data_IF_138137217899
#
_entry.id   IF_138137217899
#
_cell.length_a   1.000
_cell.length_b   1.000
_cell.length_c   1.000
_cell.angle_alpha   90.00
_cell.angle_beta   90.00
_cell.angle_gamma   90.00
#
_symmetry.space_group_name_H-M   'P 1'
#
loop_
_entity.id
_entity.type
_entity.pdbx_description
1 polymer ?
#
# COMPACT_ATOMS: atom_id res chain seq x y z
N UNK A 1 17.42 -2.38 -9.12
CA UNK A 1 17.57 -0.85 -8.39
C UNK A 1 16.88 -0.40 -7.71
N UNK A 2 16.70 0.04 -6.26
CA UNK A 2 15.88 0.40 -5.30
C UNK A 2 15.62 2.08 -5.67
N UNK A 3 14.29 2.42 -5.93
CA UNK A 3 14.16 3.33 -6.22
C UNK A 3 13.75 4.44 -4.85
N UNK A 4 13.49 5.29 -4.28
CA UNK A 4 13.20 5.69 -2.93
C UNK A 4 11.99 7.14 -3.99
N UNK A 5 11.01 6.73 -3.13
CA UNK A 5 9.96 8.39 -3.93
C UNK A 5 9.03 8.65 -2.37
N UNK A 6 9.06 9.68 -2.42
CA UNK A 6 8.64 10.56 -1.47
C UNK A 6 6.84 10.69 -1.80
N UNK A 7 6.03 9.75 -1.25
CA UNK A 7 4.88 9.37 -1.39
C UNK A 7 3.62 10.45 -0.54
N UNK A 8 4.24 11.61 -0.14
CA UNK A 8 3.78 13.05 0.14
C UNK A 8 3.93 13.62 -0.82
N UNK A 9 4.11 13.65 -2.16
CA UNK A 9 4.35 14.62 -3.26
C UNK A 9 3.57 13.36 -4.26
N UNK A 10 2.66 14.10 -5.20
CA UNK A 10 1.88 13.50 -6.15
C UNK A 10 2.56 13.43 -7.38
N UNK A 11 3.68 12.21 -7.65
CA UNK A 11 4.05 12.21 -8.38
C UNK A 11 3.51 11.24 -10.06
N UNK A 12 2.43 11.98 -10.52
CA UNK A 12 1.99 11.65 -11.54
C UNK A 12 2.30 11.80 -12.65
N UNK A 13 3.26 10.64 -13.65
CA UNK A 13 3.26 11.00 -14.59
C UNK A 13 2.52 10.91 -16.74
N UNK A 14 1.05 10.68 -15.82
CA UNK A 14 0.05 9.97 -16.31
C UNK A 14 -1.19 10.41 -15.66
N UNK A 15 -2.47 10.68 -16.53
CA UNK A 15 -3.31 10.53 -16.05
C UNK A 15 -3.89 9.90 -15.11
N UNK A 16 -4.16 10.36 -13.72
CA UNK A 16 -4.72 9.10 -13.06
C UNK A 16 -6.01 8.68 -13.23
N UNK A 17 -6.49 7.44 -13.04
CA UNK A 17 -7.48 6.77 -13.78
C UNK A 17 -8.65 7.25 -12.53
N UNK A 18 -9.82 7.43 -13.32
CA UNK A 18 -10.82 8.21 -12.37
C UNK A 18 -11.22 7.15 -11.64
N UNK A 19 -11.50 6.08 -11.67
CA UNK A 19 -12.02 5.12 -10.62
C UNK A 19 -10.89 4.99 -9.31
N UNK A 20 -9.57 4.98 -9.74
CA UNK A 20 -8.43 5.11 -8.52
C UNK A 20 -8.99 6.36 -7.70
N UNK A 21 -9.41 7.57 -8.11
CA UNK A 21 -9.27 8.87 -7.76
C UNK A 21 -10.28 8.86 -7.02
N UNK A 22 -11.77 7.99 -7.66
CA UNK A 22 -13.26 8.15 -6.91
C UNK A 22 -13.51 7.26 -5.30
N UNK A 23 -12.07 6.34 -5.70
CA UNK A 23 -11.87 5.20 -4.41
C UNK A 23 -11.66 6.28 -3.47
N UNK A 24 -10.60 6.89 -3.72
CA UNK A 24 -9.86 8.02 -2.71
C UNK A 24 -10.56 9.07 -2.15
N UNK A 25 -11.65 10.02 -3.42
CA UNK A 25 -12.51 11.08 -2.80
C UNK A 25 -13.32 11.26 -3.70
N UNK A 26 -14.97 10.56 -3.60
CA UNK A 26 -15.86 10.29 -4.97
C UNK A 26 -16.15 11.83 -4.66
N UNK A 27 -16.02 12.57 -4.45
CA UNK A 27 -15.68 14.38 -4.61
C UNK A 27 -15.38 14.52 -5.66
N UNK A 28 -14.16 13.34 -6.35
CA UNK A 28 -13.42 14.51 -7.43
C UNK A 28 -14.32 14.09 -8.68
N UNK A 29 -14.46 14.64 -9.70
CA UNK A 29 -14.32 14.04 -10.87
C UNK A 29 -13.29 13.13 -11.98
N UNK A 30 -12.04 14.25 -12.27
CA UNK A 30 -11.41 13.94 -12.83
C UNK A 30 -10.18 14.79 -12.18
N UNK A 31 -9.02 13.99 -11.91
CA UNK A 31 -7.77 14.97 -12.10
C UNK A 31 -6.72 14.53 -13.36
N UNK A 32 -6.38 15.69 -14.15
CA UNK A 32 -6.05 14.76 -16.01
C UNK A 32 -4.80 16.12 -15.81
N UNK A 33 -3.43 15.62 -16.52
CA UNK A 33 -2.04 16.33 -16.34
C UNK A 33 -2.30 16.64 -18.06
N UNK A 34 -2.09 17.91 -18.08
CA UNK A 34 -1.80 18.35 -19.76
C UNK A 34 -0.92 18.67 -19.66
N UNK A 35 0.17 17.86 -20.79
CA UNK A 35 1.80 18.40 -21.22
C UNK A 35 1.94 19.34 -22.00
N UNK A 36 2.15 20.61 -22.17
CA UNK A 36 2.14 21.18 -23.07
C UNK A 36 4.25 21.11 -23.09
N UNK A 37 5.00 21.79 -24.25
CA UNK A 37 6.05 21.46 -24.69
C UNK A 37 7.16 22.15 -23.45
N UNK A 38 6.57 22.83 -22.56
CA UNK A 38 7.36 23.60 -21.66
C UNK A 38 6.33 23.56 -20.26
N UNK A 39 5.31 23.14 -19.65
CA UNK A 39 4.54 23.04 -18.96
C UNK A 39 3.80 22.13 -18.77
N UNK A 40 3.51 21.64 -17.58
CA UNK A 40 2.36 20.57 -17.15
C UNK A 40 1.31 21.47 -16.18
N UNK A 41 0.16 21.37 -17.02
CA UNK A 41 -1.00 21.97 -16.32
C UNK A 41 -1.48 20.80 -15.46
N UNK A 42 -2.40 20.91 -14.57
CA UNK A 42 -2.81 19.81 -13.92
C UNK A 42 -4.27 20.68 -14.26
N UNK A 43 -5.35 19.75 -14.19
CA UNK A 43 -7.14 20.22 -14.56
C UNK A 43 -7.38 19.17 -13.16
N UNK A 44 -7.95 19.56 -12.13
CA UNK A 44 -8.68 19.27 -11.07
C UNK A 44 -10.06 19.35 -11.33
N UNK A 45 -11.31 18.42 -11.41
CA UNK A 45 -12.38 18.87 -11.18
C UNK A 45 -13.42 18.69 -10.27
N UNK A 46 -14.04 19.06 -9.18
CA UNK A 46 -14.62 18.21 -8.12
C UNK A 46 -16.40 18.43 -8.92
N UNK A 47 -16.96 17.18 -8.32
CA UNK A 47 -18.79 17.28 -8.86
C UNK A 47 -18.79 18.48 -8.25
N UNK A 48 -20.00 19.33 -9.22
CA UNK A 48 -20.40 20.37 -8.97
C UNK A 48 -20.04 21.29 -8.81
N UNK A 49 -18.59 21.62 -9.19
CA UNK A 49 -17.38 22.93 -9.16
C UNK A 49 -17.24 23.24 -10.52
N UNK A 50 -16.05 24.62 -10.76
CA UNK A 50 -15.58 24.52 -11.90
C UNK A 50 -14.64 23.86 -12.11
N UNK A 51 -13.91 23.90 -12.77
CA UNK A 51 -12.39 23.18 -13.33
C UNK A 51 -11.22 24.22 -12.61
N UNK A 52 -10.61 23.69 -12.23
CA UNK A 52 -9.17 24.27 -11.49
C UNK A 52 -7.79 23.79 -12.28
N UNK A 53 -7.49 24.81 -13.20
CA UNK A 53 -6.10 24.78 -13.44
C UNK A 53 -5.03 25.31 -12.83
N UNK A 54 -4.28 24.20 -11.94
CA UNK A 54 -2.98 23.85 -11.26
C UNK A 54 -1.80 23.80 -11.98
N UNK A 55 -0.56 25.05 -11.67
CA UNK A 55 0.62 25.03 -12.34
C UNK A 55 1.47 24.14 -11.83
N UNK A 56 1.40 23.49 -10.60
CA UNK A 56 2.60 22.98 -9.92
C UNK A 56 1.35 21.61 -8.84
N UNK A 57 1.96 20.13 -8.69
CA UNK A 57 1.42 19.19 -7.92
C UNK A 57 1.62 20.00 -6.63
N UNK A 58 2.92 20.54 -5.97
CA UNK A 58 2.55 20.93 -4.62
C UNK A 58 0.97 21.66 -4.58
N UNK A 59 0.54 22.12 -4.98
CA UNK A 59 -0.50 23.11 -5.07
C UNK A 59 -2.00 21.91 -5.20
N UNK A 60 -1.66 20.60 -5.45
CA UNK A 60 -2.42 19.90 -5.36
C UNK A 60 -3.13 19.45 -3.28
N UNK A 61 -2.26 20.08 -2.56
CA UNK A 61 -1.85 19.35 -0.98
C UNK A 61 -2.96 20.86 -0.55
N UNK A 62 -3.30 21.61 -1.15
CA UNK A 62 -4.19 22.32 -0.96
C UNK A 62 -5.78 22.01 -0.59
N UNK A 63 -6.15 21.24 -1.82
CA UNK A 63 -7.12 20.57 -2.36
C UNK A 63 -7.70 19.43 -1.90
N UNK A 64 -6.71 18.53 -1.74
CA UNK A 64 -6.53 17.06 -1.34
C UNK A 64 -6.11 16.69 0.17
N UNK A 65 -6.95 15.93 0.43
CA UNK A 65 -5.88 15.31 2.17
C UNK A 65 -4.94 14.44 1.73
N UNK A 66 -4.13 14.34 2.59
CA UNK A 66 -2.79 13.85 2.88
C UNK A 66 -2.97 12.10 2.77
N UNK A 67 -4.32 11.74 2.94
CA UNK A 67 -4.08 9.73 2.96
C UNK A 67 -5.00 10.10 0.96
N UNK A 68 -5.25 10.81 0.76
CA UNK A 68 -6.02 10.80 -0.90
C UNK A 68 -4.54 10.80 -1.34
N UNK A 69 -3.66 11.50 -1.21
CA UNK A 69 -2.03 12.07 -2.03
C UNK A 69 -1.72 10.80 -1.91
N UNK A 70 -1.12 10.08 -0.65
CA UNK A 70 -1.04 9.03 -0.65
C UNK A 70 -0.87 7.86 -1.15
N UNK A 71 -2.59 7.63 -0.96
CA UNK A 71 -3.18 6.34 -1.30
C UNK A 71 -3.28 6.53 -2.89
N UNK A 72 -3.51 7.91 -3.55
CA UNK A 72 -3.18 7.37 -5.57
C UNK A 72 -1.70 7.41 -5.71
N UNK A 73 -1.00 7.85 -5.09
CA UNK A 73 0.51 7.65 -5.07
C UNK A 73 1.21 5.84 -4.97
N UNK A 74 0.34 5.13 -3.39
CA UNK A 74 0.84 4.11 -4.17
C UNK A 74 0.13 3.24 -4.31
N UNK A 75 -1.16 3.09 -4.69
CA UNK A 75 -1.87 2.29 -6.17
C UNK A 75 -1.21 2.48 -7.38
N UNK A 76 -0.59 3.63 -7.85
CA UNK A 76 -0.62 3.84 -9.37
C UNK A 76 1.22 3.32 -8.73
N UNK A 77 1.83 2.73 -8.19
CA UNK A 77 3.26 2.01 -8.13
C UNK A 77 2.60 0.80 -7.80
N UNK A 78 1.96 0.24 -6.94
CA UNK A 78 1.17 -1.18 -7.66
C UNK A 78 1.00 -1.32 -8.48
N UNK A 79 -0.20 -0.20 -9.47
CA UNK A 79 -0.43 -0.77 -11.19
C UNK A 79 1.12 -1.46 -11.70
N UNK A 80 2.53 0.17 -12.10
CA UNK A 80 3.52 -0.10 -12.76
C UNK A 80 4.07 -1.82 -12.00
N UNK A 81 4.04 -1.52 -10.49
CA UNK A 81 4.77 -3.04 -10.90
C UNK A 81 3.82 -4.18 -11.06
N UNK A 82 2.60 -4.15 -10.84
CA UNK A 82 1.60 -5.57 -11.46
C UNK A 82 2.06 -5.72 -13.00
N UNK A 83 2.19 -4.19 -13.96
CA UNK A 83 2.79 -4.57 -14.82
C UNK A 83 3.95 -5.19 -15.25
N UNK A 84 5.31 -4.59 -14.18
CA UNK A 84 6.53 -4.69 -14.72
C UNK A 84 6.76 -6.33 -13.81
N UNK A 85 6.32 -6.62 -12.75
CA UNK A 85 6.57 -7.72 -11.70
C UNK A 85 8.11 -6.72 -11.03
N UNK A 86 8.30 -7.18 -9.67
CA UNK A 86 9.26 -6.77 -9.05
C UNK A 86 8.63 -6.38 -7.71
N UNK A 87 9.54 -5.28 -6.29
CA UNK A 87 8.87 -5.21 -5.01
C UNK A 87 8.37 -3.92 -5.17
N UNK A 88 7.15 -3.52 -3.95
CA UNK A 88 7.01 -3.06 -3.24
C UNK A 88 6.84 -2.64 -1.95
N UNK A 89 7.79 -1.99 -1.65
CA UNK A 89 8.23 -1.86 0.18
C UNK A 89 7.71 -0.73 0.76
N UNK A 90 6.48 -0.92 1.79
CA UNK A 90 5.86 0.09 2.13
C UNK A 90 6.78 0.00 3.89
N UNK A 91 6.60 0.86 4.53
CA UNK A 91 6.60 0.87 5.94
C UNK A 91 5.52 1.91 6.75
N UNK A 92 5.01 1.15 7.66
CA UNK A 92 3.79 1.59 8.05
C UNK A 92 2.50 1.63 7.33
N UNK A 93 2.42 0.84 6.37
CA UNK A 93 1.28 0.56 5.13
C UNK A 93 -0.12 0.93 5.92
N UNK A 94 -0.17 1.28 7.12
CA UNK A 94 -1.99 1.23 8.05
C UNK A 94 -1.48 3.27 7.76
N UNK A 95 -0.12 3.85 7.55
CA UNK A 95 -0.60 5.52 8.19
C UNK A 95 -0.85 5.91 7.22
N UNK A 96 -2.16 6.98 7.52
CA UNK A 96 -3.08 7.28 6.42
C UNK A 96 -3.75 6.89 6.13
N UNK A 97 -3.71 5.77 5.90
CA UNK A 97 -5.33 4.70 5.26
C UNK A 97 -6.26 4.22 6.11
N UNK A 98 -7.23 3.94 5.65
CA UNK A 98 -8.22 3.18 7.05
C UNK A 98 -8.26 1.63 6.35
N UNK A 99 -8.97 1.08 7.53
CA UNK A 99 -7.90 -0.90 7.12
C UNK A 99 -8.38 -0.88 5.86
N UNK A 100 -10.15 -0.41 5.48
CA UNK A 100 -10.57 -0.84 3.80
C UNK A 100 -9.08 -0.62 2.63
N UNK A 101 -8.98 0.53 2.62
CA UNK A 101 -7.87 0.45 1.73
C UNK A 101 -6.92 -0.53 2.02
N UNK A 102 -6.05 -0.50 2.68
CA UNK A 102 -4.95 -1.77 3.30
C UNK A 102 -5.53 -2.70 2.60
N UNK A 103 -6.34 -3.49 3.36
CA UNK A 103 -7.23 -4.68 2.94
C UNK A 103 -7.00 -5.06 1.21
N UNK A 104 -7.46 -3.90 0.69
CA UNK A 104 -7.43 -3.82 -0.72
C UNK A 104 -6.61 -4.32 -1.84
N UNK A 105 -5.45 -2.87 -1.07
CA UNK A 105 -3.85 -3.33 -1.94
C UNK A 105 -3.40 -4.58 -1.23
N UNK A 106 -3.73 -5.41 -0.52
CA UNK A 106 -3.32 -6.46 -0.08
C UNK A 106 -4.00 -7.58 -1.16
N UNK A 107 -5.20 -7.70 -1.05
CA UNK A 107 -5.85 -8.61 -1.56
C UNK A 107 -5.29 -8.45 -3.41
N UNK A 108 -5.28 -7.31 -3.90
CA UNK A 108 -4.64 -7.30 -5.30
C UNK A 108 -3.68 -7.71 -5.41
N UNK A 109 -2.64 -7.86 -4.41
CA UNK A 109 -1.13 -8.72 -4.90
C UNK A 109 -1.34 -9.78 -4.47
N UNK A 110 -2.73 -10.12 -3.51
CA UNK A 110 -2.98 -11.74 -3.47
C UNK A 110 -3.72 -12.37 -4.79
N UNK A 111 -4.76 -11.61 -5.42
CA UNK A 111 -4.96 -11.87 -7.10
C UNK A 111 -4.19 -12.24 -8.07
N UNK A 112 -4.24 -13.20 -8.03
CA UNK A 112 -3.67 -13.71 -9.23
C UNK A 112 -4.25 -13.16 -10.86
N UNK A 113 -5.47 -12.97 -10.87
CA UNK A 113 -5.87 -11.90 -12.04
C UNK A 113 -5.60 -10.38 -12.53
N UNK A 114 -5.08 -10.00 -11.42
CA UNK A 114 -4.43 -8.52 -11.07
C UNK A 114 -2.78 -8.57 -10.91
N UNK A 115 -2.10 -9.30 -10.22
CA UNK A 115 -1.11 -10.02 -10.01
C UNK A 115 -0.26 -10.36 -10.96
N UNK A 116 -0.63 -10.44 -12.34
CA UNK A 116 0.08 -11.39 -13.36
C UNK A 116 1.38 -11.92 -13.13
N UNK A 117 2.16 -10.70 -12.99
CA UNK A 117 3.98 -10.83 -13.24
C UNK A 117 4.69 -11.63 -11.56
N UNK A 118 3.61 -12.03 -11.06
CA UNK A 118 4.03 -11.79 -9.06
C UNK A 118 4.87 -11.07 -8.34
N UNK A 119 4.05 -9.81 -8.84
CA UNK A 119 4.74 -8.58 -7.83
C UNK A 119 4.90 -8.92 -6.05
N UNK A 120 5.53 -8.28 -5.56
CA UNK A 120 5.68 -8.88 -4.43
C UNK A 120 5.32 -7.39 -3.44
N UNK A 121 4.36 -7.45 -2.60
CA UNK A 121 4.77 -6.39 -1.61
C UNK A 121 4.84 -6.75 -0.32
N UNK A 122 6.13 -6.12 0.64
CA UNK A 122 6.52 -5.75 1.61
C UNK A 122 6.63 -5.07 2.73
N UNK A 123 5.40 -4.65 3.86
CA UNK A 123 4.84 -3.78 4.49
C UNK A 123 5.46 -4.56 5.97
N UNK A 124 5.47 -2.94 6.56
CA UNK A 124 5.50 -3.05 8.10
C UNK A 124 4.15 -2.40 8.55
N UNK A 125 3.41 -2.94 9.20
CA UNK A 125 2.36 -2.84 10.09
C UNK A 125 2.00 -2.60 11.19
N UNK A 126 1.70 -2.10 12.13
CA UNK A 126 1.02 -2.08 13.62
C UNK A 126 -0.25 -2.87 14.29
N UNK A 127 -1.17 -3.08 12.71
CA UNK A 127 -2.67 -3.22 12.86
C UNK A 127 -2.68 -4.79 12.84
N UNK A 128 -2.39 -5.48 13.92
CA UNK A 128 -2.95 -6.86 13.95
C UNK A 128 -3.77 -7.72 13.42
N UNK A 129 -5.53 -6.39 12.82
CA UNK A 129 -6.58 -6.95 12.43
C UNK A 129 -6.06 -7.46 10.52
N UNK A 130 -5.02 -6.84 10.12
CA UNK A 130 -4.13 -7.36 8.62
C UNK A 130 -4.10 -8.76 8.41
N UNK A 131 -4.03 -9.35 9.85
CA UNK A 131 -3.18 -10.94 9.91
C UNK A 131 -4.30 -11.83 9.43
N UNK A 132 -5.77 -11.30 9.72
CA UNK A 132 -6.56 -12.17 8.74
C UNK A 132 -6.85 -12.24 7.66
N UNK A 133 -5.95 -11.17 6.46
CA UNK A 133 -5.97 -11.31 5.32
C UNK A 133 -5.28 -12.15 4.50
N UNK A 134 -4.27 -12.98 5.69
CA UNK A 134 -3.41 -13.66 5.10
C UNK A 134 -3.50 -15.57 5.64
N UNK A 135 -3.77 -16.34 4.78
CA UNK A 135 -3.87 -17.56 4.80
C UNK A 135 -2.89 -18.45 5.72
N UNK A 136 -1.44 -17.68 5.18
CA UNK A 136 -0.20 -18.40 5.45
C UNK A 136 0.44 -17.83 6.58
N UNK A 137 1.30 -18.27 7.60
CA UNK A 137 1.70 -17.83 8.37
C UNK A 137 3.61 -17.67 8.43
N UNK A 138 4.01 -18.52 7.16
CA UNK A 138 4.91 -18.17 6.67
C UNK A 138 6.01 -16.80 6.27
N UNK A 139 4.72 -15.90 5.55
CA UNK A 139 5.35 -14.66 5.48
C UNK A 139 4.76 -13.89 6.30
N UNK A 140 4.82 -13.95 7.80
CA UNK A 140 4.45 -13.26 8.58
C UNK A 140 5.81 -13.17 9.72
N UNK A 141 6.32 -11.92 9.90
CA UNK A 141 7.39 -11.72 10.71
C UNK A 141 7.03 -10.96 12.30
N UNK A 142 7.29 -11.76 13.13
CA UNK A 142 7.15 -10.48 14.49
C UNK A 142 8.29 -10.05 14.71
N UNK A 143 8.40 -8.52 14.34
CA UNK A 143 9.61 -7.68 15.54
C UNK A 143 9.11 -7.22 16.47
N UNK A 144 10.21 -7.51 17.31
CA UNK A 144 10.30 -6.72 18.66
C UNK A 144 11.44 -6.83 19.19
N UNK A 145 11.24 -5.06 20.12
CA UNK A 145 12.61 -4.19 20.51
C UNK A 145 12.49 -4.51 21.85
N UNK A 146 13.05 -5.58 22.27
CA UNK A 146 13.31 -5.70 24.00
C UNK A 146 15.09 -6.18 24.11
N UNK A 147 15.70 -5.37 24.41
CA UNK A 147 17.42 -5.26 24.92
C UNK A 147 17.95 -5.17 23.27
N UNK A 148 17.09 -5.10 22.14
CA UNK A 148 17.75 -5.60 20.85
C UNK A 148 16.71 -5.77 19.88
N UNK A 149 16.57 -6.04 18.68
CA UNK A 149 15.90 -5.69 17.83
C UNK A 149 16.07 -7.44 17.43
N UNK A 150 14.88 -8.19 17.57
CA UNK A 150 14.71 -9.71 17.13
C UNK A 150 13.38 -9.51 16.33
N UNK A 151 13.98 -10.56 15.62
CA UNK A 151 12.31 -10.62 14.22
C UNK A 151 12.76 -12.33 14.04
N UNK A 152 10.97 -13.28 14.29
CA UNK A 152 10.46 -14.33 14.33
C UNK A 152 9.51 -14.36 13.90
N UNK A 153 9.48 -15.39 12.72
CA UNK A 153 8.72 -15.78 12.12
C UNK A 153 7.28 -16.48 12.34
N UNK A 154 5.99 -16.10 12.41
CA UNK A 154 4.87 -16.62 12.77
C UNK A 154 4.97 -17.77 12.76
N UNK A 155 5.36 -19.03 11.33
CA UNK A 155 4.88 -20.22 11.41
C UNK A 155 5.49 -20.98 12.48
N UNK A 156 6.89 -20.44 12.83
CA UNK A 156 7.58 -21.33 14.54
C UNK A 156 6.77 -20.72 15.70
N UNK A 157 6.14 -19.79 15.41
CA UNK A 157 5.31 -19.30 16.73
C UNK A 157 3.67 -20.26 17.11
N UNK A 158 3.29 -20.24 16.00
CA UNK A 158 1.63 -20.46 15.56
C UNK A 158 1.85 -21.91 14.71
N UNK A 159 1.28 -22.79 15.22
CA UNK A 159 1.20 -24.36 14.92
C UNK A 159 0.11 -24.19 13.63
N UNK A 160 -1.19 -23.65 13.88
CA UNK A 160 -2.41 -23.09 13.43
C UNK A 160 -3.01 -22.02 12.83
N UNK A 161 -3.53 -21.82 12.03
CA UNK A 161 -3.77 -20.43 11.14
C UNK A 161 -5.50 -19.83 12.03
N UNK A 162 -6.28 -20.80 12.90
CA UNK A 162 -7.14 -20.00 13.29
C UNK A 162 -6.80 -19.10 15.04
N UNK A 163 -5.40 -18.75 14.85
CA UNK A 163 -5.43 -18.12 16.55
C UNK A 163 -4.48 -17.02 16.44
N UNK A 164 -4.42 -16.51 14.87
CA UNK A 164 -3.04 -15.57 14.83
C UNK A 164 -3.60 -14.26 15.78
N UNK A 165 -5.10 -13.78 15.39
CA UNK A 165 -5.10 -12.55 16.55
C UNK A 165 -4.94 -13.06 17.96
N UNK A 166 -5.54 -13.86 18.29
CA UNK A 166 -5.54 -14.20 20.04
C UNK A 166 -4.16 -14.11 20.58
N UNK A 167 -3.02 -14.66 19.42
CA UNK A 167 -1.90 -15.64 20.20
C UNK A 167 -1.07 -14.50 19.48
N UNK A 168 -1.27 -13.26 19.08
CA UNK A 168 -0.76 -12.32 19.21
C UNK A 168 -0.57 -11.38 20.42
N UNK A 169 -2.28 -10.72 20.08
CA UNK A 169 -2.42 -10.01 21.06
C UNK A 169 -1.93 -10.29 22.83
N UNK A 170 -2.13 -11.94 22.91
CA UNK A 170 -2.21 -12.23 24.35
C UNK A 170 -0.38 -12.25 24.49
N UNK A 171 0.29 -12.55 23.70
CA UNK A 171 2.10 -12.52 23.89
C UNK A 171 2.57 -11.36 23.60
N UNK A 172 2.01 -10.32 22.93
CA UNK A 172 2.84 -8.58 22.62
C UNK A 172 2.77 -7.82 23.23
N UNK A 173 1.79 -7.67 23.46
CA UNK A 173 1.03 -6.60 24.49
C UNK A 173 1.64 -6.68 26.14
N UNK A 174 2.48 -6.81 26.16
CA UNK A 174 3.21 -6.13 27.55
C UNK A 174 3.88 -5.31 26.81
N UNK A 175 3.21 -3.65 27.27
CA UNK A 175 3.77 -2.68 27.45
C UNK A 175 4.74 -2.07 25.99
N UNK A 176 4.59 -3.00 25.10
CA UNK A 176 5.90 -2.34 23.75
C UNK A 176 5.38 -2.48 22.74
N UNK A 177 5.39 -1.57 21.88
CA UNK A 177 5.48 -1.68 20.23
C UNK A 177 6.18 -2.60 19.38
N UNK A 178 4.82 -3.80 18.70
CA UNK A 178 5.44 -4.79 18.37
C UNK A 178 4.88 -4.32 16.53
N UNK A 179 6.36 -3.76 15.67
CA UNK A 179 5.95 -4.60 14.29
C UNK A 179 5.49 -5.22 13.69
N UNK A 180 4.97 -5.56 12.88
CA UNK A 180 4.56 -6.76 11.96
C UNK A 180 4.97 -6.60 10.60
N UNK A 181 5.87 -7.50 10.17
CA UNK A 181 6.27 -7.26 8.82
C UNK A 181 6.05 -8.32 7.87
N UNK A 182 4.84 -8.13 7.29
CA UNK A 182 4.67 -9.61 5.88
C UNK A 182 5.24 -8.99 4.70
N UNK A 183 5.90 -10.16 4.25
CA UNK A 183 6.80 -10.61 3.39
C UNK A 183 5.95 -11.27 2.52
N UNK A 184 5.95 -11.20 1.17
CA UNK A 184 5.02 -12.11 0.33
C UNK A 184 5.80 -12.72 -0.54
N UNK A 185 6.46 -13.80 -0.46
CA UNK A 185 6.76 -14.11 -0.87
C UNK A 185 6.18 -15.40 -2.48
N UNK A 186 6.28 -14.88 -3.26
CA UNK A 186 4.97 -15.74 -4.23
C UNK A 186 6.13 -16.53 -5.56
N UNK A 187 7.40 -17.01 -4.76
CA UNK A 187 8.15 -17.64 -5.76
C UNK A 187 8.37 -19.20 -5.76
N UNK A 188 7.58 -19.98 -4.85
CA UNK A 188 8.08 -21.60 -4.75
C UNK A 188 6.87 -22.40 -5.56
N UNK A 189 5.88 -21.74 -6.21
CA UNK A 189 4.85 -22.44 -7.29
C UNK A 189 4.79 -22.75 -8.27
N UNK A 190 6.44 -22.10 -9.04
CA UNK A 190 6.69 -22.16 -10.56
C UNK A 190 7.65 -23.08 -10.98
N UNK A 191 7.88 -24.04 -9.79
CA UNK A 191 9.21 -25.00 -10.20
C UNK A 191 8.76 -26.17 -9.46
N UNK A 192 7.66 -27.10 -9.66
CA UNK A 192 7.06 -28.40 -9.90
C UNK A 192 6.02 -28.28 -11.07
N UNK A 193 6.72 -28.48 -12.16
CA UNK A 193 6.24 -29.55 -12.98
C UNK A 193 7.35 -29.57 -14.44
#
# INVERSE_FOLDING_TARGET
MLRYTNINELDISEDCPVELISFFDPSIEYLKINKEKNKSNIHLKFKSKNEMILNQFSELNRYLSSGTIKGINTFLYAIRIFNNGGYLIIDELENHFNREIVSTLIRFYMDKKVNKKGATLIFSTHYSELLDEFERNDNIYIVRNRQGITIENLSKILKRNDIKKRSISKRSFGRYTSHVRCINEFEKCYYQR
#
